data_IF_645679166897
#
_entry.id   IF_645679166897
#
_cell.length_a   1.000
_cell.length_b   1.000
_cell.length_c   1.000
_cell.angle_alpha   90.00
_cell.angle_beta   90.00
_cell.angle_gamma   90.00
#
_symmetry.space_group_name_H-M   'P 1'
#
loop_
_entity.id
_entity.type
_entity.pdbx_description
1 polymer ?
#
# COMPACT_ATOMS: atom_id res chain seq x y z
N UNK A 1 -11.25 -10.35 -3.09
CA UNK A 1 -12.23 -9.11 -3.54
C UNK A 1 -10.98 -8.15 -4.40
N UNK A 2 -12.39 -7.22 -5.04
CA UNK A 2 -12.02 -6.17 -5.98
C UNK A 2 -12.72 -4.84 -5.77
N UNK A 3 -11.86 -4.01 -6.39
CA UNK A 3 -12.75 -2.69 -6.07
C UNK A 3 -11.99 -1.36 -7.20
N UNK A 4 -12.79 -0.93 -7.97
CA UNK A 4 -12.12 0.72 -8.64
C UNK A 4 -12.48 1.47 -8.26
N UNK A 5 -11.77 2.61 -8.25
CA UNK A 5 -12.74 3.85 -7.73
C UNK A 5 -11.82 4.94 -8.73
N UNK A 6 -12.18 6.03 -8.94
CA UNK A 6 -11.50 7.08 -9.61
C UNK A 6 -11.15 8.51 -8.25
N UNK A 7 -9.85 8.97 -9.01
CA UNK A 7 -9.76 9.94 -7.75
C UNK A 7 -10.81 11.22 -7.64
N UNK A 8 -11.68 11.07 -8.55
CA UNK A 8 -12.41 12.47 -8.73
C UNK A 8 -11.68 14.12 -8.00
N UNK A 9 -12.64 14.63 -7.90
CA UNK A 9 -12.12 15.76 -7.48
C UNK A 9 -11.03 16.19 -6.57
N UNK A 10 -9.60 15.77 -7.07
CA UNK A 10 -8.18 16.11 -6.05
C UNK A 10 -7.64 18.04 -6.12
N UNK A 11 -6.77 17.72 -5.16
CA UNK A 11 -6.17 18.89 -5.10
C UNK A 11 -5.40 19.69 -6.20
N UNK A 12 -5.14 18.92 -7.49
CA UNK A 12 -4.73 19.20 -9.13
C UNK A 12 -4.77 18.25 -9.54
N UNK A 13 -4.99 18.72 -10.83
CA UNK A 13 -4.50 17.67 -11.79
C UNK A 13 -4.40 16.53 -11.46
N UNK A 14 -2.86 16.50 -10.99
CA UNK A 14 -1.87 16.01 -10.95
C UNK A 14 -1.55 15.00 -9.35
N UNK A 15 -2.42 16.08 -8.38
CA UNK A 15 -2.38 15.26 -7.13
C UNK A 15 -3.17 13.92 -6.85
N UNK A 16 -2.86 12.76 -6.33
CA UNK A 16 -3.69 11.75 -5.90
C UNK A 16 -4.75 12.28 -4.43
N UNK A 17 -5.65 11.68 -4.87
CA UNK A 17 -6.80 11.89 -3.91
C UNK A 17 -6.72 10.67 -2.92
N UNK A 18 -6.38 10.70 -1.21
CA UNK A 18 -5.63 10.10 -0.19
C UNK A 18 -6.95 9.65 0.33
N UNK A 19 -8.17 10.11 0.11
CA UNK A 19 -9.96 10.01 0.72
C UNK A 19 -10.12 9.00 -0.72
N UNK A 20 -9.82 9.05 -2.00
CA UNK A 20 -10.43 7.96 -2.87
C UNK A 20 -9.69 6.38 -2.56
N UNK A 21 -8.43 6.76 -2.14
CA UNK A 21 -7.65 5.41 -1.73
C UNK A 21 -8.03 5.08 -0.73
N UNK A 22 -8.40 5.31 0.48
CA UNK A 22 -8.86 4.99 1.49
C UNK A 22 -10.29 4.32 1.29
N UNK A 23 -10.94 4.95 0.43
CA UNK A 23 -12.58 4.47 -0.24
C UNK A 23 -12.22 3.10 -0.89
N UNK A 24 -11.23 3.35 -1.84
CA UNK A 24 -10.94 2.31 -2.59
C UNK A 24 -10.65 0.50 -1.84
N UNK A 25 -9.71 1.33 -0.97
CA UNK A 25 -8.73 -0.29 -0.09
C UNK A 25 -10.26 -0.94 0.79
N UNK A 26 -11.37 0.32 1.63
CA UNK A 26 -12.40 -0.12 2.15
C UNK A 26 -13.11 -0.79 1.45
N UNK A 27 -13.38 -0.77 0.39
CA UNK A 27 -14.40 -1.69 -0.34
C UNK A 27 -14.11 -2.33 -1.28
N UNK A 28 -12.52 -2.33 -1.14
CA UNK A 28 -12.24 -4.14 -1.38
C UNK A 28 -12.00 -5.03 -0.43
N UNK A 29 -11.61 -4.46 1.13
CA UNK A 29 -11.73 -5.46 2.00
C UNK A 29 -13.63 -6.15 2.24
N UNK A 30 -14.50 -5.20 1.84
CA UNK A 30 -15.70 -5.53 2.09
C UNK A 30 -16.35 -6.50 1.08
N UNK A 31 -15.91 -6.39 -0.57
CA UNK A 31 -16.30 -7.02 -1.20
C UNK A 31 -14.90 -8.42 -1.31
N UNK A 32 -14.14 -8.86 -0.16
CA UNK A 32 -13.55 -9.85 0.12
C UNK A 32 -14.15 -10.44 1.69
N UNK A 33 -15.23 -9.88 1.92
CA UNK A 33 -15.17 -10.22 3.23
C UNK A 33 -14.58 -10.63 4.21
N UNK A 34 -13.13 -9.44 4.58
CA UNK A 34 -11.79 -10.03 5.44
C UNK A 34 -11.77 -8.47 6.04
N UNK A 35 -11.82 -9.01 7.16
CA UNK A 35 -11.45 -7.76 8.24
C UNK A 35 -9.13 -7.26 7.48
N UNK A 36 -9.27 -6.54 8.41
CA UNK A 36 -7.57 -5.64 8.51
C UNK A 36 -6.80 -6.51 9.12
N UNK A 37 -7.34 -6.82 9.93
CA UNK A 37 -6.39 -8.27 10.92
C UNK A 37 -6.19 -9.35 9.88
N UNK A 38 -6.71 -9.67 8.71
CA UNK A 38 -6.81 -10.95 8.09
C UNK A 38 -5.43 -10.76 7.05
N UNK A 39 -5.03 -9.13 6.63
CA UNK A 39 -4.04 -8.65 5.99
C UNK A 39 -2.58 -9.30 6.49
N UNK A 40 -1.94 -9.88 5.28
CA UNK A 40 -0.60 -10.81 5.62
C UNK A 40 0.26 -9.28 4.81
N UNK A 41 0.24 -9.30 4.02
CA UNK A 41 0.76 -8.39 3.07
C UNK A 41 0.39 -7.24 2.12
N UNK A 42 0.95 -6.08 2.15
CA UNK A 42 0.57 -4.74 1.35
C UNK A 42 1.64 -4.72 0.39
N UNK A 43 1.24 -4.81 -0.97
CA UNK A 43 2.57 -4.24 -2.25
C UNK A 43 1.74 -2.85 -2.63
N UNK A 44 2.29 -2.04 -2.48
CA UNK A 44 1.72 -0.46 -2.82
C UNK A 44 2.35 0.12 -4.04
N UNK A 45 1.51 1.17 -4.36
CA UNK A 45 1.78 2.04 -5.68
C UNK A 45 3.31 2.39 -5.82
N UNK A 46 3.60 2.77 -4.88
CA UNK A 46 4.93 3.20 -4.40
C UNK A 46 5.85 3.77 -5.57
N UNK A 47 5.46 5.07 -6.00
CA UNK A 47 6.23 5.36 -7.76
C UNK A 47 7.68 6.06 -6.82
N UNK A 48 7.56 6.26 -6.06
CA UNK A 48 8.51 7.31 -5.46
C UNK A 48 8.60 9.00 -5.48
N UNK A 49 6.97 9.32 -5.18
CA UNK A 49 7.35 10.66 -5.32
C UNK A 49 6.78 11.28 -3.72
N UNK A 50 7.72 12.57 -4.14
CA UNK A 50 7.43 13.11 -3.02
C UNK A 50 6.24 13.52 -2.16
N UNK A 51 4.94 13.06 -3.22
CA UNK A 51 3.64 13.86 -2.45
C UNK A 51 3.09 12.15 -2.74
N UNK A 52 2.73 11.70 -3.81
CA UNK A 52 2.15 10.63 -3.54
C UNK A 52 2.13 9.38 -2.39
N UNK A 53 3.30 9.23 -2.21
CA UNK A 53 4.04 8.19 -1.02
C UNK A 53 3.20 8.46 0.38
N UNK A 54 3.60 9.51 0.50
CA UNK A 54 3.11 10.12 1.95
C UNK A 54 1.44 9.93 1.78
N UNK A 55 0.53 10.51 0.46
CA UNK A 55 -1.27 9.90 0.41
C UNK A 55 -0.91 8.49 1.06
N UNK A 56 -0.60 8.08 -0.25
CA UNK A 56 -0.85 6.44 -0.15
C UNK A 56 -0.89 6.54 0.87
N UNK A 57 0.51 6.44 1.59
CA UNK A 57 0.75 5.46 3.44
C UNK A 57 -0.43 5.80 3.92
N UNK A 58 -1.20 7.54 4.06
CA UNK A 58 -2.18 7.51 5.00
C UNK A 58 -3.07 7.10 4.59
N UNK A 59 -3.80 6.77 3.57
CA UNK A 59 -4.96 6.26 2.85
C UNK A 59 -4.82 4.97 3.30
N UNK A 60 -3.36 4.05 3.41
CA UNK A 60 -3.47 2.70 3.92
C UNK A 60 -3.37 2.52 5.76
N UNK A 61 -3.33 3.63 5.97
CA UNK A 61 -2.77 3.94 7.71
C UNK A 61 -4.59 4.22 8.19
N UNK A 62 -5.05 5.01 7.46
CA UNK A 62 -6.68 4.95 7.60
C UNK A 62 -7.41 4.18 7.12
N UNK A 63 -7.57 3.34 6.27
CA UNK A 63 -8.14 2.06 6.01
C UNK A 63 -8.13 0.90 6.90
N UNK A 64 -6.67 0.70 7.08
CA UNK A 64 -6.11 -0.57 7.30
C UNK A 64 -5.76 -0.49 8.80
N UNK A 65 -4.59 0.17 9.19
CA UNK A 65 -3.96 0.01 10.46
C UNK A 65 -4.65 0.67 11.59
N UNK A 66 -5.53 2.02 10.97
CA UNK A 66 -7.14 2.03 12.50
C UNK A 66 -7.84 0.95 12.73
N UNK A 67 -7.86 0.10 12.01
CA UNK A 67 -8.67 -1.14 12.02
C UNK A 67 -8.13 -2.26 12.68
N UNK A 68 -6.93 -2.17 12.75
CA UNK A 68 -6.22 -3.30 13.07
C UNK A 68 -6.21 -3.61 14.79
N UNK A 69 -5.91 -4.59 15.10
CA UNK A 69 -6.14 -4.65 17.04
C UNK A 69 -4.96 -4.26 17.33
N UNK A 70 -5.06 -3.28 18.67
CA UNK A 70 -3.48 -3.23 19.22
C UNK A 70 -2.39 -4.01 19.20
N UNK A 71 -2.56 -5.39 19.34
CA UNK A 71 -1.32 -6.11 19.40
C UNK A 71 -1.28 -6.91 17.89
N UNK A 72 -1.39 -6.56 16.83
CA UNK A 72 -1.40 -7.37 16.18
C UNK A 72 -0.08 -7.18 14.94
N UNK A 73 0.51 -8.05 14.83
CA UNK A 73 1.73 -8.12 14.29
C UNK A 73 2.07 -6.74 13.11
N UNK A 74 3.10 -6.12 12.93
CA UNK A 74 3.26 -5.13 12.10
C UNK A 74 3.17 -6.10 10.19
N UNK A 75 2.20 -5.00 9.83
CA UNK A 75 2.17 -5.37 8.43
C UNK A 75 3.20 -5.16 7.53
N UNK A 76 3.36 -5.75 6.59
CA UNK A 76 4.69 -5.63 5.47
C UNK A 76 4.10 -4.67 4.53
N UNK A 77 4.67 -4.29 4.20
CA UNK A 77 4.67 -3.59 2.89
C UNK A 77 5.64 -3.18 1.78
N UNK A 78 5.35 -3.96 0.78
CA UNK A 78 6.44 -3.63 -0.44
C UNK A 78 5.91 -2.82 -1.32
N UNK A 79 7.09 -2.75 -2.28
CA UNK A 79 7.24 -1.89 -3.46
C UNK A 79 7.98 -2.23 -4.35
N UNK A 80 7.28 -3.14 -5.32
CA UNK A 80 7.48 -4.12 -6.40
C UNK A 80 8.81 -2.83 -7.38
N UNK A 81 8.09 -1.82 -7.26
CA UNK A 81 9.06 -0.66 -7.96
C UNK A 81 10.33 -0.79 -7.57
N UNK A 82 10.95 -0.74 -6.37
CA UNK A 82 12.11 -0.50 -5.39
C UNK A 82 13.36 -1.32 -5.93
N UNK A 83 12.53 -2.21 -6.86
CA UNK A 83 13.38 -3.44 -7.15
C UNK A 83 13.56 -3.97 -8.71
N UNK A 84 12.70 -3.03 -9.34
CA UNK A 84 13.06 -3.13 -11.56
C UNK A 84 12.05 -2.14 -11.87
N UNK A 85 12.31 -1.09 -11.24
CA UNK A 85 11.79 0.27 -11.79
C UNK A 85 10.12 0.09 -11.66
N UNK A 86 9.48 0.90 -12.34
CA UNK A 86 8.18 0.96 -12.82
C UNK A 86 7.68 0.91 -14.11
N UNK A 87 7.24 -0.55 -14.18
CA UNK A 87 6.91 -0.83 -15.14
C UNK A 87 5.54 -0.08 -16.52
N UNK A 88 5.51 0.80 -15.99
CA UNK A 88 4.00 2.18 -16.60
C UNK A 88 2.94 1.13 -16.43
N UNK A 89 1.95 0.89 -17.38
CA UNK A 89 0.95 0.05 -17.71
C UNK A 89 1.09 -1.57 -17.40
N UNK A 90 2.02 -1.75 -17.36
CA UNK A 90 2.51 -3.46 -16.34
C UNK A 90 2.58 -3.03 -14.51
N UNK A 91 2.64 -2.00 -14.67
CA UNK A 91 3.03 -1.90 -13.05
C UNK A 91 1.89 -2.67 -11.96
N UNK A 92 0.46 -2.34 -12.39
CA UNK A 92 -0.31 -3.43 -11.32
C UNK A 92 -0.35 -4.87 -11.60
N UNK A 93 -0.01 -5.02 -12.70
CA UNK A 93 0.10 -6.67 -13.32
C UNK A 93 1.75 -7.68 -12.21
N UNK A 94 2.78 -6.50 -12.17
CA UNK A 94 3.97 -6.92 -11.41
C UNK A 94 3.69 -7.01 -9.97
N UNK A 95 2.60 -6.25 -9.60
CA UNK A 95 3.08 -5.64 -8.00
C UNK A 95 1.73 -6.85 -7.77
N UNK A 96 0.77 -7.84 -8.87
CA UNK A 96 0.09 -8.69 -8.62
C UNK A 96 0.40 -10.00 -8.13
N UNK A 97 2.17 -10.10 -9.55
CA UNK A 97 2.43 -11.53 -9.29
C UNK A 97 3.38 -11.44 -8.22
N UNK A 98 3.67 -10.40 -7.96
CA UNK A 98 4.87 -10.08 -6.71
C UNK A 98 4.03 -10.61 -5.39
N UNK A 99 2.62 -10.71 -5.06
CA UNK A 99 1.87 -10.72 -4.10
C UNK A 99 1.58 -12.10 -3.88
N UNK A 100 1.02 -12.64 -5.17
CA UNK A 100 1.27 -14.41 -5.62
C UNK A 100 2.21 -14.86 -5.28
N UNK A 101 3.67 -14.60 -5.33
CA UNK A 101 4.46 -15.23 -4.86
C UNK A 101 5.05 -15.38 -3.74
N UNK A 102 5.25 -14.34 -2.99
CA UNK A 102 5.22 -13.68 -1.44
C UNK A 102 3.79 -14.63 -0.24
N UNK A 103 2.47 -14.81 -1.12
CA UNK A 103 1.59 -15.53 -0.52
C UNK A 103 2.20 -17.37 -0.85
N UNK A 104 2.77 -17.51 -1.84
CA UNK A 104 2.76 -19.37 -2.41
C UNK A 104 4.25 -19.62 -1.44
N UNK A 105 4.79 -18.31 -1.12
CA UNK A 105 6.20 -18.94 -0.30
C UNK A 105 6.11 -18.46 0.89
N UNK A 106 5.00 -17.70 1.58
CA UNK A 106 5.01 -17.42 2.66
C UNK A 106 6.00 -16.63 2.90
N UNK A 107 6.64 -15.44 2.53
CA UNK A 107 7.35 -14.47 2.94
C UNK A 107 7.16 -13.19 1.74
N UNK A 108 7.52 -12.20 3.18
CA UNK A 108 7.67 -10.98 2.42
C UNK A 108 8.67 -10.45 2.12
N UNK A 109 9.20 -10.38 1.23
CA UNK A 109 10.76 -9.76 0.91
C UNK A 109 10.92 -8.48 0.63
N UNK A 110 12.07 -7.79 1.17
CA UNK A 110 12.36 -6.43 1.38
C UNK A 110 12.47 -5.39 0.06
N UNK A 111 12.19 -4.22 0.19
CA UNK A 111 12.49 -3.05 -0.54
C UNK A 111 13.68 -2.96 -0.85
N UNK A 112 13.83 -3.75 -2.16
CA UNK A 112 15.64 -3.80 -2.19
C UNK A 112 16.01 -2.04 -2.29
N UNK A 113 17.59 -2.13 -1.50
CA UNK A 113 18.18 -0.68 -2.02
C UNK A 113 17.26 0.52 -1.02
N UNK A 114 16.54 0.07 -0.02
CA UNK A 114 15.79 0.88 0.82
C UNK A 114 16.94 1.12 1.65
N UNK A 115 17.47 2.29 1.98
CA UNK A 115 18.61 2.89 3.05
C UNK A 115 18.00 3.45 3.70
N UNK A 116 17.07 4.87 3.63
CA UNK A 116 16.23 5.81 4.54
C UNK A 116 14.59 5.90 4.23
N UNK A 117 13.92 5.26 4.89
CA UNK A 117 12.80 6.01 4.45
C UNK A 117 12.05 7.41 4.46
N UNK A 118 11.35 7.50 3.05
CA UNK A 118 10.80 9.28 3.30
C UNK A 118 10.38 9.98 4.68
N UNK A 119 10.98 10.91 5.12
CA UNK A 119 10.09 11.34 6.34
C UNK A 119 8.94 11.49 6.82
N UNK A 120 8.24 12.22 5.38
CA UNK A 120 6.99 11.97 5.74
C UNK A 120 6.10 10.89 5.69
N UNK A 121 6.58 9.93 5.11
CA UNK A 121 6.18 8.30 5.43
C UNK A 121 6.47 7.61 6.81
N UNK A 122 7.56 7.89 7.14
CA UNK A 122 8.38 7.34 8.37
C UNK A 122 7.20 7.22 9.35
N UNK A 123 6.85 8.64 9.60
CA UNK A 123 5.74 9.14 10.44
C UNK A 123 4.68 8.28 10.54
N UNK A 124 3.85 8.37 9.39
CA UNK A 124 3.09 7.70 8.62
C UNK A 124 3.12 5.87 9.39
N UNK A 125 4.11 5.45 8.97
CA UNK A 125 4.31 4.00 9.38
C UNK A 125 4.92 3.24 10.49
N UNK A 126 5.74 4.19 11.12
CA UNK A 126 5.85 4.31 12.33
C UNK A 126 4.65 3.23 13.73
N UNK A 127 3.55 2.97 13.17
CA UNK A 127 2.31 3.31 14.17
C UNK A 127 2.17 1.79 13.47
N UNK A 128 2.65 0.77 12.85
CA UNK A 128 2.33 -0.74 12.71
C UNK A 128 2.54 -1.45 11.41
N UNK A 129 3.61 -0.64 10.55
CA UNK A 129 4.10 -1.19 9.28
C UNK A 129 5.53 -1.75 9.84
N UNK A 130 6.11 -3.10 9.01
CA UNK A 130 7.33 -3.20 8.16
C UNK A 130 7.42 -3.01 7.01
N UNK A 131 8.66 -2.22 6.46
CA UNK A 131 9.33 -2.19 5.32
C UNK A 131 10.09 -3.28 5.29
#
# INVERSE_FOLDING_TARGET
GSAVRQDGRSASLTAPNGQAQQGLLLAGLADAAVGADALALVEAHGTGTSLGDPIEAGGLTEAVLSSRAPKAAPLPVGGVKANIGHAEPAAGMTGLLKLLLGLDKANAVPNAQLRLVNPHVSDVIRRGFAL
#
